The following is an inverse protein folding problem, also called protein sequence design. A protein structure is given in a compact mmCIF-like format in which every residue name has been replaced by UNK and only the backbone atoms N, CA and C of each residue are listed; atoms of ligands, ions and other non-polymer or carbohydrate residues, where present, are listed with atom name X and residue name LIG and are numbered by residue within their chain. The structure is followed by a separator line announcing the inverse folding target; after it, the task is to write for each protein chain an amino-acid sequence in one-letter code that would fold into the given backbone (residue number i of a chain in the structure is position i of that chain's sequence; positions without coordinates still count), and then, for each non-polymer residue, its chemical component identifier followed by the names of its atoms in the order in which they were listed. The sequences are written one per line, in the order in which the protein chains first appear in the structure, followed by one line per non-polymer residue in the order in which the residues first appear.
data_IF_691962982216
#
_entry.id   IF_691962982216
#
_cell.length_a   1.000
_cell.length_b   1.000
_cell.length_c   1.000
_cell.angle_alpha   90.00
_cell.angle_beta   90.00
_cell.angle_gamma   90.00
#
_symmetry.space_group_name_H-M   'P 1'
#
loop_
_entity.id
_entity.type
_entity.pdbx_description
1 polymer ?
#
# COMPACT_ATOMS: atom_id res chain seq x y z
N UNK A 1 19.26 4.74 -3.25
CA UNK A 1 17.65 4.13 -2.82
C UNK A 1 17.33 2.90 -1.78
N UNK A 2 18.38 2.76 -0.63
CA UNK A 2 18.31 2.22 0.40
C UNK A 2 17.63 2.76 1.10
N UNK A 3 17.57 4.17 0.99
CA UNK A 3 17.12 5.05 2.07
C UNK A 3 15.05 4.91 1.60
N UNK A 4 14.95 5.34 0.74
CA UNK A 4 13.63 5.22 0.50
C UNK A 4 12.84 3.75 0.70
N UNK A 5 13.39 2.64 0.72
CA UNK A 5 13.04 1.41 1.27
C UNK A 5 13.05 1.29 2.44
N UNK A 6 14.22 2.14 2.98
CA UNK A 6 13.97 1.94 4.69
C UNK A 6 12.83 2.49 5.21
N UNK A 7 12.67 4.20 4.35
CA UNK A 7 12.09 4.66 5.14
C UNK A 7 10.06 3.69 5.02
N UNK A 8 9.68 3.81 3.50
CA UNK A 8 8.43 2.65 3.24
C UNK A 8 8.48 1.81 4.36
N UNK A 9 9.20 1.01 4.50
CA UNK A 9 9.41 0.07 5.42
C UNK A 9 8.73 0.70 6.68
N UNK A 10 10.06 1.56 7.47
CA UNK A 10 9.58 1.90 9.00
C UNK A 10 8.06 2.47 8.92
N UNK A 11 7.34 3.29 7.47
CA UNK A 11 6.24 3.83 7.32
C UNK A 11 5.17 2.68 7.55
N UNK A 12 5.37 1.43 6.99
CA UNK A 12 4.61 -0.43 6.90
C UNK A 12 4.63 -0.60 8.21
N UNK A 13 5.63 -0.51 8.91
CA UNK A 13 5.50 -0.93 10.28
C UNK A 13 5.04 0.04 11.21
N UNK A 14 5.24 1.53 11.06
CA UNK A 14 4.23 2.38 11.99
C UNK A 14 2.67 2.01 11.33
N UNK A 15 2.81 1.84 10.67
CA UNK A 15 1.09 1.68 10.10
C UNK A 15 0.60 0.64 11.02
N UNK A 16 0.97 -0.63 10.83
CA UNK A 16 0.66 -1.95 11.24
C UNK A 16 0.70 -2.06 12.54
N UNK A 17 1.39 -0.75 13.24
CA UNK A 17 1.20 -0.91 14.97
C UNK A 17 -0.36 -0.51 15.11
N UNK A 18 -0.84 0.74 14.11
CA UNK A 18 -2.32 1.49 14.89
C UNK A 18 -3.06 0.76 14.79
N UNK A 19 -4.35 0.59 15.70
CA UNK A 19 -5.25 0.33 16.19
C UNK A 19 -6.52 0.97 15.69
N UNK A 20 -6.42 1.79 14.88
CA UNK A 20 -7.05 2.46 14.13
C UNK A 20 -6.93 3.57 12.45
N UNK A 21 -7.88 3.64 11.64
CA UNK A 21 -6.95 3.80 10.01
C UNK A 21 -6.62 5.30 10.16
N UNK A 22 -4.92 5.72 9.69
CA UNK A 22 -4.71 7.02 9.38
C UNK A 22 -4.63 7.24 8.19
N UNK A 23 -5.46 8.38 7.37
CA UNK A 23 -5.43 8.79 6.38
C UNK A 23 -3.99 9.29 6.12
N UNK A 24 -3.53 10.06 6.84
CA UNK A 24 -2.38 10.80 6.59
C UNK A 24 -1.29 9.60 6.37
N UNK A 25 -0.97 8.86 7.45
CA UNK A 25 -0.10 8.05 7.31
C UNK A 25 0.00 6.72 6.13
N UNK A 26 -1.35 6.65 5.91
CA UNK A 26 -1.29 5.95 4.35
C UNK A 26 -0.65 6.69 3.05
N UNK A 27 -1.16 7.99 3.30
CA UNK A 27 -0.46 8.84 2.18
C UNK A 27 0.74 8.72 2.05
N UNK A 28 1.45 9.39 3.44
CA UNK A 28 2.69 9.26 3.30
C UNK A 28 3.48 7.74 2.91
N UNK A 29 2.94 6.95 3.30
CA UNK A 29 2.87 5.59 3.29
C UNK A 29 3.02 5.46 1.36
N UNK A 30 2.22 5.23 0.63
CA UNK A 30 1.88 5.31 -0.44
C UNK A 30 2.82 6.34 -1.67
N UNK A 31 3.02 7.78 -0.76
CA UNK A 31 4.26 8.62 -1.76
C UNK A 31 5.56 7.71 -1.97
N UNK A 32 6.17 7.13 -0.27
CA UNK A 32 7.30 6.54 -0.14
C UNK A 32 7.16 5.57 -0.79
N UNK A 33 6.51 4.88 -1.44
CA UNK A 33 6.64 4.04 -2.11
C UNK A 33 6.24 4.45 -3.94
N UNK A 34 6.20 5.39 -4.01
CA UNK A 34 6.13 6.00 -5.77
C UNK A 34 4.88 6.02 -6.40
N UNK A 35 3.99 5.18 -5.09
CA UNK A 35 2.73 5.34 -6.09
C UNK A 35 1.16 6.20 -5.12
N UNK A 36 2.20 7.69 -4.95
CA UNK A 36 0.96 8.95 -4.55
C UNK A 36 -0.30 8.92 -5.54
N UNK A 37 -1.46 8.51 -4.42
CA UNK A 37 -2.78 8.85 -5.24
C UNK A 37 -3.35 7.12 -5.68
N UNK A 38 -2.57 6.38 -5.21
CA UNK A 38 -3.43 5.05 -5.67
C UNK A 38 -4.48 4.89 -5.15
N UNK A 39 -5.73 5.30 -5.35
CA UNK A 39 -7.13 5.20 -4.75
C UNK A 39 -7.54 4.20 -4.33
N UNK A 40 -7.10 3.11 -4.60
CA UNK A 40 -8.12 2.28 -4.34
C UNK A 40 -7.13 1.32 -2.65
N UNK A 41 -5.88 1.40 -2.87
CA UNK A 41 -5.08 1.18 -1.90
C UNK A 41 -5.05 1.90 -0.54
N UNK A 42 -5.44 2.98 -1.07
CA UNK A 42 -5.61 4.32 0.02
C UNK A 42 -6.50 4.38 0.91
N UNK A 43 -8.09 4.23 0.05
CA UNK A 43 -9.38 3.85 0.52
C UNK A 43 -9.30 2.31 1.63
N UNK A 44 -8.97 1.17 1.31
CA UNK A 44 -8.63 0.28 1.95
C UNK A 44 -8.16 0.06 2.86
N UNK A 45 -6.91 1.13 3.33
CA UNK A 45 -5.91 1.29 4.24
C UNK A 45 -6.74 2.31 5.22
N UNK A 46 -7.75 2.71 4.79
CA UNK A 46 -8.77 3.73 5.79
C UNK A 46 -10.17 3.33 5.88
N UNK A 47 -10.74 1.94 5.11
CA UNK A 47 -11.84 1.38 5.42
C UNK A 47 -11.82 0.50 5.75
N UNK A 48 -10.60 -0.60 6.32
CA UNK A 48 -10.58 -1.90 6.62
C UNK A 48 -10.25 -1.92 7.98
N UNK A 49 -11.09 -3.04 8.53
CA UNK A 49 -10.98 -3.13 9.87
C UNK A 49 -9.27 -3.54 10.10
N UNK A 50 -8.80 -3.48 11.45
CA UNK A 50 -7.58 -3.73 11.61
C UNK A 50 -6.40 -5.24 11.32
N UNK A 51 -7.52 -5.96 11.31
CA UNK A 51 -7.14 -7.28 10.66
C UNK A 51 -7.03 -7.33 9.18
N UNK A 52 -7.36 -6.98 8.92
CA UNK A 52 -7.69 -6.32 7.29
C UNK A 52 -6.66 -5.44 6.05
N UNK A 53 -6.54 -4.57 7.53
CA UNK A 53 -5.47 -3.79 7.29
C UNK A 53 -4.13 -4.16 7.20
N UNK A 54 -3.86 -5.44 8.02
CA UNK A 54 -2.70 -5.90 8.46
C UNK A 54 -2.51 -6.78 7.20
N UNK A 55 -3.46 -7.25 6.64
CA UNK A 55 -3.42 -8.38 5.61
C UNK A 55 -3.05 -7.29 4.57
N UNK A 56 -3.60 -6.41 3.99
CA UNK A 56 -3.58 -5.48 3.16
C UNK A 56 -1.92 -4.76 3.05
N UNK A 57 -1.70 -4.32 4.11
CA UNK A 57 -0.38 -3.93 3.97
C UNK A 57 0.87 -4.89 4.16
N UNK A 58 0.40 -6.21 4.60
CA UNK A 58 1.09 -6.78 4.16
C UNK A 58 1.72 -7.77 2.99
N UNK A 59 0.41 -7.02 2.06
CA UNK A 59 0.11 -7.34 0.60
C UNK A 59 1.57 -6.38 0.21
N UNK A 60 1.29 -5.18 0.40
CA UNK A 60 1.70 -3.94 -0.13
C UNK A 60 3.37 -4.26 -0.07
N UNK A 61 3.94 -4.42 1.55
CA UNK A 61 5.11 -5.05 1.52
C UNK A 61 5.82 -5.83 0.68
N UNK A 62 5.29 -6.91 0.17
CA UNK A 62 5.73 -7.93 -0.59
C UNK A 62 6.09 -6.83 -2.55
N UNK A 63 5.86 -6.11 -2.60
CA UNK A 63 5.72 -5.48 -3.79
C UNK A 63 6.64 -4.04 -3.55
N UNK A 64 6.87 -3.57 -2.33
CA UNK A 64 8.09 -3.14 -2.49
C UNK A 64 9.50 -2.73 -3.19
N UNK A 65 9.75 -4.17 -3.59
CA UNK A 65 11.16 -4.62 -4.18
C UNK A 65 10.87 -4.16 -5.84
N UNK A 66 9.52 -4.25 -6.13
CA UNK A 66 9.18 -4.08 -7.30
C UNK A 66 9.20 -2.45 -7.78
N UNK A 67 8.28 -2.14 -6.66
CA UNK A 67 7.76 -0.70 -6.43
C UNK A 67 8.97 0.34 -6.35
N UNK A 68 9.46 0.24 -5.69
CA UNK A 68 11.27 0.83 -5.88
C UNK A 68 12.39 0.31 -6.56
N UNK A 69 11.76 -0.16 -7.54
CA UNK A 69 12.88 -0.70 -8.34
C UNK A 69 13.31 0.46 -9.37
N UNK A 70 14.10 0.60 -9.39
CA UNK A 70 15.03 1.87 -10.63
C UNK A 70 14.81 1.27 -12.25
N UNK A 71 14.32 0.35 -12.45
CA UNK A 71 13.52 -0.24 -13.54
C UNK A 71 11.89 -0.01 -13.86
N UNK A 72 11.77 0.78 -14.44
CA UNK A 72 10.61 1.41 -14.89
C UNK A 72 9.20 -0.02 -14.92
N UNK A 73 10.05 -0.75 -15.79
CA UNK A 73 9.08 -2.28 -16.17
C UNK A 73 8.53 -3.20 -14.98
N UNK A 74 9.66 -2.87 -13.84
CA UNK A 74 9.50 -4.01 -12.61
C UNK A 74 8.35 -2.99 -12.13
N UNK A 75 8.28 -1.38 -12.20
CA UNK A 75 7.58 -0.72 -10.78
C UNK A 75 6.24 -0.43 -11.77
N UNK A 76 5.91 -0.36 -12.88
CA UNK A 76 4.48 -0.79 -13.82
C UNK A 76 3.94 -2.18 -13.25
N UNK A 77 4.32 -3.07 -13.63
CA UNK A 77 4.42 -4.48 -13.59
C UNK A 77 3.57 -4.71 -11.48
N UNK A 78 4.73 -4.13 -10.69
CA UNK A 78 4.20 -4.16 -9.43
C UNK A 78 3.19 -3.49 -8.75
N UNK A 79 3.00 -2.24 -9.84
CA UNK A 79 2.00 -1.49 -9.38
C UNK A 79 0.62 -2.28 -9.80
N UNK A 80 0.65 -2.64 -10.96
CA UNK A 80 -0.46 -3.44 -11.76
C UNK A 80 -1.05 -4.61 -10.97
N UNK A 81 0.42 -5.32 -10.96
CA UNK A 81 -0.32 -6.66 -9.90
C UNK A 81 -1.13 -5.97 -8.44
N UNK A 82 -0.39 -5.10 -7.89
CA UNK A 82 -0.76 -4.64 -7.16
C UNK A 82 -2.31 -3.68 -7.06
N UNK A 83 -2.70 -3.04 -7.92
CA UNK A 83 -3.89 -2.83 -8.40
C UNK A 83 -5.00 -3.59 -8.43
N UNK A 84 -4.76 -4.88 -8.91
CA UNK A 84 -5.50 -6.10 -9.62
C UNK A 84 -5.73 -6.63 -8.45
N UNK A 85 -5.06 -6.71 -7.31
CA UNK A 85 -5.52 -7.33 -5.98
C UNK A 85 -6.45 -6.62 -4.92
N UNK A 86 -6.27 -5.57 -4.84
CA UNK A 86 -6.89 -4.29 -4.50
C UNK A 86 -8.40 -4.23 -5.03
N UNK A 87 -8.75 -4.05 -6.76
CA UNK A 87 -9.65 -4.30 -7.35
C UNK A 87 -10.48 -5.46 -6.99
N UNK A 88 -9.80 -6.86 -6.32
CA UNK A 88 -10.47 -8.11 -6.01
C UNK A 88 -11.26 -8.17 -4.90
N UNK A 89 -10.57 -6.76 -4.05
CA UNK A 89 -11.26 -7.25 -2.52
C UNK A 89 -12.97 -6.33 -2.46
N UNK A 90 -13.58 -7.52 -2.31
CA UNK A 90 -15.04 -7.03 -2.65
C UNK A 90 -15.58 -6.07 -1.68
N UNK A 91 -14.93 -5.69 -0.55
CA UNK A 91 -14.98 -4.86 0.61
C UNK A 91 -14.77 -3.73 0.06
N UNK A 92 -14.09 -3.37 -1.15
CA UNK A 92 -13.71 -2.10 -1.69
C UNK A 92 -14.75 -1.66 -3.00
N UNK A 93 -15.32 -2.60 -3.02
CA UNK A 93 -16.69 -2.75 -4.45
C UNK A 93 -18.10 -2.28 -3.62
N UNK A 94 -17.89 -1.69 -2.47
CA UNK A 94 -19.42 -1.23 -2.10
C UNK A 94 -19.83 0.05 -2.86
N UNK A 95 -20.32 -0.05 -4.29
CA UNK A 95 -21.60 0.86 -4.81
C UNK A 95 -22.64 -0.37 -5.12
N UNK A 96 -23.47 -0.80 -3.69
CA UNK A 96 -24.60 -1.88 -3.81
C UNK A 96 -25.44 -0.29 -2.40
#
# INVERSE_FOLDING_TARGET
MADREHEARELIAAFKRLEAPDERLADEMLAALGIPGFYEVGSALKKLSKKERDAAVAMVEQFVPGLLSGDEKAREKARRDLDALFEDIPMLNEDA
#
